data_IF_183783182219
#
_entry.id   IF_183783182219
#
_cell.length_a   1.000
_cell.length_b   1.000
_cell.length_c   1.000
_cell.angle_alpha   90.00
_cell.angle_beta   90.00
_cell.angle_gamma   90.00
#
_symmetry.space_group_name_H-M   'P 1'
#
loop_
_entity.id
_entity.type
_entity.pdbx_description
1 polymer ?
#
# COMPACT_ATOMS: atom_id res chain seq x y z
N UNK A 1 -5.17 15.45 24.28
CA UNK A 1 -5.67 16.61 25.67
C UNK A 1 -6.87 15.88 26.68
N UNK A 2 -8.02 15.00 25.25
CA UNK A 2 -9.17 14.45 25.58
C UNK A 2 -9.32 13.27 26.65
N UNK A 3 -8.48 12.16 26.59
CA UNK A 3 -8.03 11.33 26.90
C UNK A 3 -7.64 11.51 28.41
N UNK A 4 -6.98 12.62 28.85
CA UNK A 4 -6.39 12.77 30.18
C UNK A 4 -7.90 13.48 30.67
N UNK A 5 -8.69 14.18 30.19
CA UNK A 5 -9.76 14.48 31.39
C UNK A 5 -10.77 13.52 31.64
N UNK A 6 -10.88 12.63 30.51
CA UNK A 6 -11.93 11.40 31.16
C UNK A 6 -10.98 10.35 31.64
N UNK A 7 -9.95 10.09 31.92
CA UNK A 7 -9.26 9.31 32.83
C UNK A 7 -9.61 9.87 34.32
N UNK A 8 -9.30 11.24 34.68
CA UNK A 8 -9.57 11.83 35.84
C UNK A 8 -11.09 11.82 36.27
N UNK A 9 -12.26 11.92 35.32
CA UNK A 9 -13.64 11.82 35.18
C UNK A 9 -13.83 10.75 35.85
N UNK A 10 -13.37 9.24 35.51
CA UNK A 10 -13.48 7.79 35.63
C UNK A 10 -12.71 7.72 37.37
N UNK A 11 -11.39 8.33 37.41
CA UNK A 11 -10.93 7.97 38.30
C UNK A 11 -11.60 8.68 39.59
N UNK A 12 -12.61 9.62 39.40
CA UNK A 12 -13.45 10.19 40.72
C UNK A 12 -14.73 9.36 40.95
N UNK A 13 -15.42 8.62 39.58
CA UNK A 13 -16.85 7.81 39.66
C UNK A 13 -15.79 6.44 40.48
N UNK A 14 -14.77 6.24 40.52
CA UNK A 14 -14.50 4.73 41.40
C UNK A 14 -14.11 4.62 42.90
N UNK A 15 -14.64 6.16 43.28
CA UNK A 15 -14.21 6.41 44.35
C UNK A 15 -15.22 6.83 45.26
N UNK A 16 -16.53 6.17 44.57
CA UNK A 16 -17.88 6.20 45.42
C UNK A 16 -18.50 4.40 45.21
N UNK A 17 -17.68 3.79 44.55
CA UNK A 17 -18.12 2.60 44.83
C UNK A 17 -17.61 1.80 45.58
N UNK A 18 -18.50 0.56 46.53
CA UNK A 18 -18.53 -0.37 47.86
C UNK A 18 -17.06 -0.89 47.29
N UNK A 19 -16.41 -1.31 48.34
CA UNK A 19 -14.37 -1.99 48.03
C UNK A 19 -14.62 -2.88 47.30
N UNK A 20 -15.89 -4.13 47.36
CA UNK A 20 -15.56 -5.47 46.15
C UNK A 20 -15.09 -5.24 45.10
N UNK A 21 -16.16 -3.92 44.70
CA UNK A 21 -16.22 -4.02 43.09
C UNK A 21 -15.20 -2.80 42.48
N UNK A 22 -14.72 -1.99 43.51
CA UNK A 22 -13.18 -1.05 43.42
C UNK A 22 -12.21 -1.99 42.96
N UNK A 23 -11.90 -3.48 43.44
CA UNK A 23 -10.53 -3.87 43.05
C UNK A 23 -11.11 -4.39 41.91
N UNK A 24 -11.71 -4.96 41.56
CA UNK A 24 -12.89 -5.64 39.86
C UNK A 24 -12.78 -4.42 38.78
N UNK A 25 -13.02 -3.37 39.36
CA UNK A 25 -12.88 -1.94 38.27
C UNK A 25 -11.66 -1.67 38.16
N UNK A 26 -10.76 -1.42 39.18
CA UNK A 26 -9.65 -1.13 39.24
C UNK A 26 -8.60 -2.21 38.00
N UNK A 27 -8.62 -3.42 38.37
CA UNK A 27 -8.35 -4.09 37.63
C UNK A 27 -8.55 -4.38 36.17
N UNK A 28 -10.24 -4.37 35.79
CA UNK A 28 -10.48 -3.95 34.58
C UNK A 28 -9.76 -2.75 33.93
N UNK A 29 -9.93 -1.62 34.29
CA UNK A 29 -9.44 -0.56 34.15
C UNK A 29 -7.99 -0.34 33.89
N UNK A 30 -7.16 -1.49 34.49
CA UNK A 30 -6.10 -1.68 34.46
C UNK A 30 -5.59 -2.66 33.21
N UNK A 31 -6.24 -3.37 32.68
CA UNK A 31 -6.40 -4.35 31.64
C UNK A 31 -6.41 -3.78 30.54
N UNK A 32 -7.55 -2.77 30.85
CA UNK A 32 -7.82 -2.13 29.49
C UNK A 32 -6.80 -0.84 28.92
N UNK A 33 -6.44 -0.12 29.91
CA UNK A 33 -5.17 0.81 29.85
C UNK A 33 -4.11 0.07 29.74
N UNK A 34 -3.66 -1.12 29.96
CA UNK A 34 -2.69 -2.49 29.90
C UNK A 34 -2.89 -2.58 28.72
N UNK A 35 -3.87 -2.80 28.15
CA UNK A 35 -4.04 -2.84 26.31
C UNK A 35 -3.82 -1.94 25.25
N UNK A 36 -4.54 -0.59 25.75
CA UNK A 36 -3.99 0.75 25.34
C UNK A 36 -2.59 1.06 25.39
N UNK A 37 -2.23 1.09 26.61
CA UNK A 37 -0.71 1.53 26.51
C UNK A 37 0.21 -0.04 25.81
N UNK A 38 -0.08 -1.20 25.86
CA UNK A 38 -0.03 -1.81 24.84
C UNK A 38 0.16 -2.08 23.18
N UNK A 39 -1.08 -1.40 23.28
CA UNK A 39 -1.63 -0.84 21.57
C UNK A 39 -0.34 -0.31 21.15
N UNK A 40 0.13 1.34 22.25
CA UNK A 40 0.87 1.97 21.79
C UNK A 40 2.68 1.34 21.96
N UNK A 41 2.79 0.50 22.95
CA UNK A 41 3.87 -0.35 23.35
C UNK A 41 4.58 -1.52 22.00
N UNK A 42 2.96 -2.14 21.16
CA UNK A 42 3.32 -3.12 20.35
C UNK A 42 2.96 -2.04 18.92
N UNK A 43 2.85 -0.91 19.07
CA UNK A 43 2.99 0.44 17.85
C UNK A 43 4.17 0.55 17.90
N UNK A 44 5.47 0.56 19.27
CA UNK A 44 6.84 0.44 19.11
C UNK A 44 7.77 -1.14 19.06
N UNK A 45 6.82 -1.90 19.51
CA UNK A 45 6.81 -3.44 19.04
C UNK A 45 6.81 -3.46 17.58
N UNK A 46 5.78 -3.31 16.62
CA UNK A 46 5.92 -3.82 15.42
C UNK A 46 7.13 -2.96 14.35
N UNK A 47 7.48 -1.85 14.79
CA UNK A 47 8.89 -1.47 14.16
C UNK A 47 10.14 -2.95 14.39
N UNK A 48 9.80 -3.51 15.33
CA UNK A 48 10.85 -4.65 15.97
C UNK A 48 10.43 -5.89 15.13
N UNK A 49 9.39 -6.19 14.56
CA UNK A 49 8.34 -7.31 14.19
C UNK A 49 8.33 -7.83 12.77
N UNK A 50 8.39 -6.24 11.88
CA UNK A 50 8.85 -6.33 10.24
C UNK A 50 10.54 -7.26 10.13
N UNK A 51 11.04 -8.24 11.43
CA UNK A 51 12.13 -9.08 10.72
C UNK A 51 11.92 -10.12 11.26
N UNK A 52 10.42 -10.89 11.13
CA UNK A 52 10.71 -12.16 11.35
C UNK A 52 8.99 -12.78 10.78
N UNK A 53 8.34 -11.98 9.83
CA UNK A 53 7.20 -12.24 9.13
C UNK A 53 7.78 -12.98 7.46
N UNK A 54 8.78 -12.70 7.69
CA UNK A 54 9.15 -13.21 5.62
C UNK A 54 8.97 -15.14 6.10
N UNK A 55 8.92 -16.21 7.02
CA UNK A 55 8.56 -17.26 7.09
C UNK A 55 7.91 -18.09 6.92
N UNK A 56 6.66 -17.51 6.78
CA UNK A 56 5.38 -18.48 6.56
C UNK A 56 4.61 -18.74 5.51
N UNK A 57 4.72 -18.04 3.87
CA UNK A 57 4.37 -18.57 2.93
C UNK A 57 5.25 -19.22 2.04
N UNK A 58 4.43 -20.37 2.21
CA UNK A 58 5.41 -21.63 1.27
C UNK A 58 4.95 -21.47 0.11
N UNK A 59 6.06 -21.41 -1.47
CA UNK A 59 5.55 -21.98 -2.37
C UNK A 59 4.42 -22.11 -3.43
N UNK A 60 4.54 -21.09 -4.40
CA UNK A 60 3.38 -21.76 -5.57
C UNK A 60 2.88 -20.34 -6.51
N UNK A 61 3.64 -20.19 -7.32
CA UNK A 61 3.85 -19.25 -8.46
C UNK A 61 4.22 -17.74 -8.05
N UNK A 62 4.54 -17.19 -8.83
CA UNK A 62 5.44 -15.98 -8.65
C UNK A 62 4.30 -14.36 -8.55
N UNK A 63 3.67 -14.80 -7.78
CA UNK A 63 3.09 -13.21 -7.01
C UNK A 63 4.25 -12.87 -6.54
N UNK A 64 4.87 -11.93 -7.20
CA UNK A 64 5.05 -10.38 -5.92
C UNK A 64 4.62 -10.36 -4.48
N UNK A 65 5.64 -10.74 -3.39
CA UNK A 65 5.07 -10.62 -2.35
C UNK A 65 4.60 -9.19 -2.17
N UNK A 66 3.17 -8.85 -1.13
CA UNK A 66 2.52 -7.75 -1.17
C UNK A 66 3.67 -7.23 -0.42
N UNK A 67 4.10 -6.48 -1.00
CA UNK A 67 5.02 -5.61 -0.17
C UNK A 67 4.31 -3.93 0.06
N UNK A 68 4.17 -3.66 1.44
CA UNK A 68 2.99 -2.69 1.40
C UNK A 68 4.19 -1.12 1.82
N UNK A 69 5.43 -1.38 1.29
CA UNK A 69 6.23 -0.35 1.11
C UNK A 69 6.61 -0.29 -0.40
N UNK A 70 6.49 -1.44 -1.08
CA UNK A 70 6.46 -1.16 -2.86
C UNK A 70 5.62 -0.53 -3.42
N UNK A 71 5.53 0.62 -4.34
CA UNK A 71 5.11 0.87 -5.14
C UNK A 71 4.97 0.27 -6.33
N UNK A 72 3.49 -0.07 -6.73
CA UNK A 72 3.45 -1.22 -7.82
C UNK A 72 2.15 -0.34 -8.82
N UNK A 73 2.62 -0.93 -10.10
CA UNK A 73 1.86 -0.36 -11.34
C UNK A 73 1.34 -1.37 -12.19
N UNK A 74 0.25 -2.03 -12.48
CA UNK A 74 0.13 -3.28 -12.97
C UNK A 74 0.25 -3.24 -14.32
N UNK A 75 -0.05 -4.10 -14.90
CA UNK A 75 0.52 -4.44 -16.72
C UNK A 75 0.19 -3.20 -16.63
N UNK A 76 -0.06 -2.62 -18.18
CA UNK A 76 -0.70 -1.83 -19.15
C UNK A 76 -1.21 -0.53 -18.60
N UNK A 77 -0.41 -0.10 -17.58
CA UNK A 77 -0.60 0.96 -17.14
C UNK A 77 -0.09 2.88 -17.77
N UNK A 78 -1.05 3.48 -17.78
CA UNK A 78 -0.37 4.61 -19.14
C UNK A 78 -0.58 5.90 -18.20
N UNK A 79 0.56 6.67 -17.98
CA UNK A 79 0.88 8.16 -17.96
C UNK A 79 0.30 8.93 -19.07
N UNK A 80 -0.95 9.57 -18.79
CA UNK A 80 -1.30 10.67 -19.61
C UNK A 80 -0.25 12.16 -19.23
N UNK A 81 -1.23 13.48 -19.88
CA UNK A 81 -0.64 14.58 -19.46
C UNK A 81 -0.87 14.49 -18.27
N UNK A 82 -2.19 14.74 -18.10
CA UNK A 82 -2.78 15.02 -16.70
C UNK A 82 -3.29 13.79 -16.14
N UNK A 83 -3.10 12.62 -16.61
CA UNK A 83 -3.93 11.18 -15.78
C UNK A 83 -3.55 9.77 -15.97
N UNK A 84 -3.46 9.63 -14.87
CA UNK A 84 -2.72 8.08 -14.92
C UNK A 84 -4.13 6.53 -15.23
N UNK A 85 -3.77 6.35 -16.08
CA UNK A 85 -5.24 5.03 -16.51
C UNK A 85 -4.68 3.92 -16.22
N UNK A 86 -4.79 3.09 -15.60
CA UNK A 86 -5.08 1.85 -14.91
C UNK A 86 -6.05 1.00 -14.78
N UNK A 87 -5.64 -0.24 -14.74
CA UNK A 87 -6.76 -1.30 -14.32
C UNK A 87 -6.75 -1.92 -13.60
N UNK A 88 -8.37 -2.50 -13.02
CA UNK A 88 -8.18 -2.75 -11.86
C UNK A 88 -8.42 -1.84 -10.74
N UNK A 89 -8.23 -2.68 -8.84
CA UNK A 89 -8.17 -1.56 -8.05
C UNK A 89 -6.52 -0.62 -7.56
N UNK A 90 -7.37 0.67 -7.79
CA UNK A 90 -6.39 1.16 -6.84
C UNK A 90 -6.54 2.01 -5.65
N UNK A 91 -5.17 1.87 -5.26
CA UNK A 91 -5.47 1.94 -3.59
C UNK A 91 -4.01 2.64 -3.39
N UNK A 92 -3.86 4.33 -2.94
CA UNK A 92 -3.58 5.02 -2.82
C UNK A 92 -3.40 5.10 -0.62
N UNK A 93 -2.45 4.84 -0.06
CA UNK A 93 -1.91 4.48 0.75
C UNK A 93 -1.70 6.53 1.60
N UNK A 94 -1.70 5.88 2.86
CA UNK A 94 -1.71 7.60 4.09
C UNK A 94 -0.77 8.44 2.93
N UNK A 95 -0.71 9.89 3.51
CA UNK A 95 0.12 10.94 3.25
C UNK A 95 0.36 10.89 2.12
N UNK A 96 -0.21 10.45 0.85
CA UNK A 96 0.11 10.19 -0.61
C UNK A 96 -0.14 11.46 -1.37
N UNK A 97 0.58 12.09 -2.07
CA UNK A 97 0.84 13.22 -3.06
C UNK A 97 0.98 12.93 -4.36
N UNK A 98 -0.78 12.89 -5.25
CA UNK A 98 -0.47 12.46 -6.40
C UNK A 98 -1.25 13.64 -7.14
N UNK A 99 -0.21 14.18 -8.06
CA UNK A 99 -0.23 15.30 -8.68
C UNK A 99 -1.17 15.19 -10.44
N UNK A 100 -1.26 14.00 -10.83
CA UNK A 100 -2.08 13.29 -11.38
C UNK A 100 -3.75 12.48 -11.32
N UNK A 101 -4.78 12.75 -12.42
CA UNK A 101 -5.94 12.46 -12.43
C UNK A 101 -5.71 10.97 -12.20
N UNK A 102 -6.37 9.95 -11.44
CA UNK A 102 -6.80 8.55 -11.75
C UNK A 102 -7.74 7.91 -12.29
N UNK A 103 -7.73 7.26 -13.39
CA UNK A 103 -8.66 6.51 -14.42
C UNK A 103 -8.00 5.00 -13.97
N UNK A 104 -9.55 4.44 -13.70
CA UNK A 104 -9.83 3.30 -13.49
C UNK A 104 -11.19 2.34 -13.82
N UNK A 105 -11.03 1.20 -14.28
CA UNK A 105 -12.26 0.20 -14.44
C UNK A 105 -12.52 -0.63 -12.88
N UNK A 106 -11.34 -0.46 -11.86
CA UNK A 106 -12.05 -1.09 -10.77
C UNK A 106 -12.44 0.23 -9.50
N UNK A 107 -11.88 -0.51 -8.28
CA UNK A 107 -12.33 0.98 -7.38
C UNK A 107 -11.18 1.20 -6.71
N UNK A 108 -11.49 2.61 -6.47
CA UNK A 108 -10.41 3.48 -5.90
C UNK A 108 -11.14 3.90 -4.52
N UNK A 109 -9.52 3.23 -3.80
CA UNK A 109 -9.14 3.81 -2.41
C UNK A 109 -8.26 4.31 -1.54
N UNK A 110 -8.52 5.77 -1.59
CA UNK A 110 -7.68 6.63 -1.02
C UNK A 110 -7.39 6.57 0.69
N UNK A 111 -6.34 6.75 1.08
CA UNK A 111 -5.86 6.49 2.45
C UNK A 111 -6.21 7.78 3.04
N UNK A 112 -5.57 7.79 4.12
CA UNK A 112 -5.57 9.12 5.15
C UNK A 112 -5.06 9.85 4.64
N UNK A 113 -5.40 11.38 4.71
CA UNK A 113 -4.89 12.48 3.94
C UNK A 113 -4.00 12.26 2.59
N UNK A 114 -4.52 11.82 1.91
CA UNK A 114 -4.20 11.57 0.31
C UNK A 114 -4.39 13.26 -0.44
N UNK A 115 -3.53 13.61 -0.92
CA UNK A 115 -3.86 14.38 -2.20
C UNK A 115 -3.94 13.84 -3.86
N UNK A 116 -4.93 13.93 -4.56
CA UNK A 116 -5.31 13.91 -5.69
C UNK A 116 -6.01 14.58 -6.50
N UNK A 117 -5.60 15.22 -7.34
CA UNK A 117 -5.78 15.75 -8.68
C UNK A 117 -7.65 15.71 -9.05
N UNK A 118 -8.14 14.06 -9.31
CA UNK A 118 -8.69 13.62 -9.63
C UNK A 118 -8.94 12.33 -9.78
N UNK A 119 -10.38 11.55 -9.90
CA UNK A 119 -11.02 10.48 -9.83
C UNK A 119 -11.82 10.04 -10.90
N UNK A 120 -11.93 9.07 -12.03
CA UNK A 120 -12.69 8.75 -12.76
C UNK A 120 -12.69 7.30 -12.61
N UNK A 121 -13.18 6.17 -11.73
CA UNK A 121 -13.80 5.17 -11.07
C UNK A 121 -15.05 4.56 -11.42
N UNK A 122 -14.83 3.31 -12.23
CA UNK A 122 -16.27 2.56 -12.94
C UNK A 122 -16.76 2.16 -12.08
N UNK A 123 -16.07 1.53 -10.87
CA UNK A 123 -16.78 1.26 -9.37
C UNK A 123 -16.67 2.37 -8.36
N UNK A 124 -16.46 1.60 -7.36
CA UNK A 124 -16.92 2.41 -5.96
C UNK A 124 -15.53 3.11 -5.86
N UNK A 125 -15.55 4.81 -5.20
CA UNK A 125 -14.63 5.30 -4.43
C UNK A 125 -15.01 5.12 -3.24
N UNK A 126 -13.94 4.98 -2.44
CA UNK A 126 -13.37 5.08 -0.76
C UNK A 126 -12.50 6.21 -0.89
N UNK A 127 -12.96 7.52 -0.05
CA UNK A 127 -12.47 8.02 0.73
C UNK A 127 -11.64 8.29 2.35
N UNK A 128 -10.72 7.77 2.80
CA UNK A 128 -10.29 8.18 3.97
C UNK A 128 -10.46 9.76 5.08
N UNK A 129 -10.40 9.51 6.09
CA UNK A 129 -10.24 10.98 6.58
C UNK A 129 -9.17 11.78 6.27
N UNK A 130 -9.58 13.25 6.30
CA UNK A 130 -9.22 14.33 5.53
C UNK A 130 -8.61 14.20 4.27
N UNK A 131 -8.41 13.04 3.54
CA UNK A 131 -8.58 13.40 2.00
C UNK A 131 -9.08 14.55 1.51
N UNK A 132 -8.07 14.93 0.75
CA UNK A 132 -8.11 16.26 -0.41
C UNK A 132 -8.28 15.79 -1.76
N UNK A 133 -9.32 15.95 -2.68
CA UNK A 133 -9.24 15.98 -3.75
C UNK A 133 -9.45 17.33 -4.40
N UNK A 134 -8.42 18.14 -5.38
CA UNK A 134 -8.70 19.29 -5.95
C UNK A 134 -9.26 19.31 -7.13
N UNK A 135 -9.89 18.07 -8.17
CA UNK A 135 -10.87 18.06 -9.00
C UNK A 135 -11.68 17.20 -9.04
N UNK A 136 -12.58 16.85 -10.40
CA UNK A 136 -13.67 16.21 -9.84
C UNK A 136 -13.53 14.85 -9.95
N UNK A 137 -14.58 14.40 -9.45
CA UNK A 137 -14.70 13.31 -8.86
C UNK A 137 -15.77 12.61 -9.45
N UNK A 138 -15.44 11.49 -9.93
CA UNK A 138 -16.52 10.45 -11.09
C UNK A 138 -16.46 8.97 -10.33
N UNK A 139 -17.87 8.34 -10.23
CA UNK A 139 -18.01 7.21 -9.71
C UNK A 139 -19.34 6.24 -10.75
N UNK A 140 -18.63 5.06 -11.02
CA UNK A 140 -19.82 4.79 -11.66
C UNK A 140 -21.07 3.77 -10.92
N UNK A 141 -20.54 3.74 -9.46
CA UNK A 141 -20.68 2.84 -8.64
C UNK A 141 -21.40 4.03 -6.99
N UNK A 142 -21.29 3.54 -5.71
CA UNK A 142 -21.06 3.63 -4.47
C UNK A 142 -19.97 4.73 -4.26
N UNK A 143 -20.43 5.80 -3.45
CA UNK A 143 -19.44 6.68 -3.19
C UNK A 143 -19.49 6.90 -1.44
N UNK A 144 -17.92 6.31 -0.60
CA UNK A 144 -17.99 6.86 0.41
C UNK A 144 -16.72 7.70 0.90
N UNK A 145 -17.33 8.87 1.76
CA UNK A 145 -16.41 9.76 2.03
C UNK A 145 -16.20 9.89 3.50
N UNK A 146 -14.50 9.83 3.70
CA UNK A 146 -14.53 10.04 4.91
C UNK A 146 -14.65 11.19 5.85
N UNK A 147 -14.42 11.36 7.04
CA UNK A 147 -14.61 12.73 8.09
C UNK A 147 -13.56 13.63 7.76
N UNK A 148 -14.23 14.73 7.55
CA UNK A 148 -13.31 16.03 7.00
C UNK A 148 -12.81 15.85 5.56
N UNK A 149 -13.05 15.14 4.27
CA UNK A 149 -12.80 14.98 3.68
C UNK A 149 -12.97 15.99 2.47
N UNK A 150 -12.05 16.98 1.77
CA UNK A 150 -12.83 17.81 0.82
C UNK A 150 -12.61 17.77 -0.76
N UNK A 151 -13.74 18.03 -1.55
CA UNK A 151 -13.50 17.50 -2.57
C UNK A 151 -14.13 19.12 -3.47
N UNK A 152 -12.60 19.82 -4.18
CA UNK A 152 -12.92 21.21 -4.77
C UNK A 152 -14.32 21.42 -6.30
N UNK A 153 -13.75 19.91 -7.00
CA UNK A 153 -14.44 19.94 -7.91
C UNK A 153 -15.67 19.50 -7.70
N UNK A 154 -16.60 18.76 -8.74
CA UNK A 154 -17.89 18.61 -8.79
C UNK A 154 -17.81 16.83 -8.36
N UNK A 155 -19.30 16.44 -7.75
CA UNK A 155 -19.30 14.91 -7.38
C UNK A 155 -20.03 14.88 -8.05
N UNK A 156 -19.74 13.58 -8.92
CA UNK A 156 -20.69 12.61 -9.70
C UNK A 156 -20.70 11.00 -9.44
N UNK A 157 -21.88 10.40 -9.15
CA UNK A 157 -21.89 9.27 -8.91
C UNK A 157 -23.48 8.58 -9.32
N UNK A 158 -23.33 7.47 -9.88
CA UNK A 158 -24.43 6.47 -10.28
C UNK A 158 -25.18 5.96 -9.04
N UNK A 159 -24.17 5.44 -8.23
CA UNK A 159 -24.82 4.50 -6.68
C UNK A 159 -25.28 5.46 -5.88
N UNK A 160 -25.34 5.03 -4.42
CA UNK A 160 -25.25 5.54 -3.41
C UNK A 160 -24.31 6.35 -2.82
N UNK A 161 -24.64 7.52 -2.45
CA UNK A 161 -23.43 8.52 -1.42
C UNK A 161 -23.45 8.30 0.31
N UNK A 162 -22.70 7.92 0.65
CA UNK A 162 -22.19 7.55 2.34
C UNK A 162 -21.45 8.82 2.54
N UNK A 163 -21.80 9.74 3.30
CA UNK A 163 -21.25 10.96 3.57
C UNK A 163 -20.52 10.65 5.55
N UNK A 164 -19.87 10.87 5.95
CA UNK A 164 -19.15 11.11 7.17
C UNK A 164 -19.39 12.50 7.77
N UNK A 165 -18.36 12.39 8.95
CA UNK A 165 -18.61 14.55 9.56
C UNK A 165 -17.79 15.23 8.66
N UNK A 166 -18.42 16.66 8.66
CA UNK A 166 -17.57 17.67 8.30
C UNK A 166 -16.72 17.51 6.91
N UNK A 167 -17.44 16.78 5.94
CA UNK A 167 -17.32 16.63 4.61
C UNK A 167 -17.77 18.29 3.75
N UNK A 168 -16.57 18.74 2.71
CA UNK A 168 -17.26 19.59 2.10
C UNK A 168 -16.87 19.10 1.00
N UNK A 169 -17.84 19.44 -0.05
CA UNK A 169 -17.95 19.93 -1.63
C UNK A 169 -17.97 20.80 -1.77
N UNK A 170 -17.16 21.66 -2.67
CA UNK A 170 -17.47 22.58 -3.04
C UNK A 170 -18.13 23.26 -4.67
N UNK A 171 -17.62 22.13 -5.60
CA UNK A 171 -18.10 21.85 -6.84
C UNK A 171 -19.61 21.45 -7.42
N UNK A 172 -20.05 20.88 -6.20
CA UNK A 172 -21.67 20.86 -5.90
C UNK A 172 -21.05 19.18 -6.06
N UNK A 173 -22.30 18.12 -6.21
CA UNK A 173 -22.37 16.87 -6.39
C UNK A 173 -23.84 16.25 -6.80
N UNK A 174 -24.11 15.60 -7.40
CA UNK A 174 -24.61 14.78 -7.91
C UNK A 174 -24.98 12.80 -8.04
N UNK A 175 -25.94 12.65 -7.35
CA UNK A 175 -25.95 11.36 -7.06
C UNK A 175 -27.64 10.76 -7.53
N UNK A 176 -26.91 9.86 -8.44
CA UNK A 176 -28.85 9.39 -8.99
C UNK A 176 -29.17 8.18 -7.64
N UNK A 177 -28.31 7.57 -7.08
CA UNK A 177 -28.95 6.66 -6.06
C UNK A 177 -29.05 7.46 -4.46
N UNK A 178 -29.23 6.87 -3.33
CA UNK A 178 -29.92 7.32 -1.90
C UNK A 178 -28.23 8.03 -1.20
N UNK A 179 -28.54 9.17 -0.67
CA UNK A 179 -27.72 10.16 0.06
C UNK A 179 -27.56 9.75 1.55
N UNK A 180 -26.88 8.73 2.40
CA UNK A 180 -26.73 8.40 3.51
C UNK A 180 -25.77 9.64 4.27
N UNK A 181 -26.29 10.11 5.29
CA UNK A 181 -25.21 10.58 5.72
C UNK A 181 -25.29 10.28 7.15
N UNK A 182 -23.81 9.05 7.10
CA UNK A 182 -24.01 9.16 8.67
C UNK A 182 -23.22 9.60 9.55
N UNK A 183 -23.25 9.87 10.29
CA UNK A 183 -22.52 9.74 11.62
C UNK A 183 -23.38 8.62 12.66
N UNK A 184 -22.48 7.31 12.48
CA UNK A 184 -22.82 6.11 13.09
C UNK A 184 -22.36 6.69 14.63
N UNK A 185 -23.56 6.77 15.43
CA UNK A 185 -23.11 6.21 16.46
C UNK A 185 -22.23 4.85 17.06
N UNK A 186 -20.47 5.08 17.15
CA UNK A 186 -19.78 4.16 16.85
C UNK A 186 -20.10 3.03 17.58
N UNK A 187 -20.58 2.01 16.92
CA UNK A 187 -20.62 0.64 17.32
C UNK A 187 -19.73 0.36 18.79
N UNK A 188 -18.83 0.64 19.05
CA UNK A 188 -18.03 0.21 19.98
C UNK A 188 -18.80 1.11 21.36
N UNK A 189 -19.52 2.27 21.00
CA UNK A 189 -20.27 2.71 22.23
C UNK A 189 -21.38 1.38 22.67
N UNK A 190 -22.51 1.06 21.34
CA UNK A 190 -23.17 -0.27 21.60
C UNK A 190 -22.91 -1.21 22.54
N UNK A 191 -21.80 -1.75 22.09
CA UNK A 191 -20.94 -2.55 22.68
C UNK A 191 -20.37 -2.28 23.27
N UNK A 192 -19.87 -1.37 24.13
CA UNK A 192 -19.30 -0.95 25.51
C UNK A 192 -20.94 -0.67 26.79
N UNK A 193 -22.10 -0.30 26.43
CA UNK A 193 -23.05 -0.19 27.00
C UNK A 193 -23.58 -1.33 27.25
N UNK A 194 -23.34 -2.18 26.50
CA UNK A 194 -23.70 -4.08 26.00
C UNK A 194 -22.90 -4.68 27.21
N UNK A 195 -21.59 -4.25 27.03
CA UNK A 195 -20.59 -5.24 28.17
C UNK A 195 -20.67 -4.41 29.50
N UNK A 196 -21.03 -3.28 29.75
CA UNK A 196 -21.64 -3.01 31.07
C UNK A 196 -22.82 -3.10 31.21
N UNK A 197 -24.04 -3.77 30.65
CA UNK A 197 -24.96 -4.95 30.99
C UNK A 197 -24.53 -6.33 31.81
N UNK A 198 -23.74 -6.48 30.42
CA UNK A 198 -23.75 -7.91 30.70
C UNK A 198 -22.39 -8.28 32.37
N UNK A 199 -21.91 -7.22 32.96
CA UNK A 199 -20.87 -7.04 33.87
C UNK A 199 -21.64 -6.76 35.00
N UNK A 200 -22.88 -5.90 34.89
CA UNK A 200 -24.05 -5.44 35.95
C UNK A 200 -25.19 -6.72 35.93
N UNK A 201 -25.00 -7.58 35.43
CA UNK A 201 -25.55 -8.64 35.60
C UNK A 201 -24.95 -9.68 36.18
N UNK A 202 -23.90 -9.85 36.44
CA UNK A 202 -22.67 -10.85 37.32
C UNK A 202 -22.38 -11.61 35.56
N UNK A 203 -22.27 -11.71 34.52
CA UNK A 203 -22.38 -12.54 33.51
C UNK A 203 -20.81 -12.64 33.05
N UNK A 204 -19.85 -12.68 33.87
CA UNK A 204 -18.09 -12.03 32.95
C UNK A 204 -17.68 -13.66 32.42
N UNK A 205 -18.26 -14.29 32.17
CA UNK A 205 -17.99 -15.38 31.00
C UNK A 205 -18.15 -14.92 29.87
N UNK A 206 -19.46 -14.76 29.65
CA UNK A 206 -20.44 -14.41 28.10
C UNK A 206 -19.67 -13.51 27.51
N UNK A 207 -19.13 -12.24 28.76
CA UNK A 207 -17.89 -11.00 28.28
C UNK A 207 -16.70 -11.43 28.04
N UNK A 208 -16.19 -12.19 27.83
CA UNK A 208 -14.56 -12.78 27.66
C UNK A 208 -14.64 -13.68 26.49
N UNK A 209 -16.16 -14.48 26.37
CA UNK A 209 -15.95 -15.21 25.38
C UNK A 209 -16.80 -13.83 23.62
N UNK A 210 -17.15 -13.30 24.09
CA UNK A 210 -17.78 -12.52 22.80
C UNK A 210 -16.56 -11.61 22.91
N UNK A 211 -14.87 -11.12 23.56
CA UNK A 211 -14.10 -10.67 23.87
C UNK A 211 -13.72 -11.22 22.58
N UNK A 212 -13.18 -12.25 23.08
CA UNK A 212 -12.07 -13.25 21.73
C UNK A 212 -13.23 -13.28 20.52
N UNK A 213 -14.22 -13.28 20.40
CA UNK A 213 -15.00 -13.43 19.08
C UNK A 213 -14.50 -11.85 18.47
N UNK A 214 -14.72 -11.20 18.92
CA UNK A 214 -14.46 -9.66 18.38
C UNK A 214 -13.40 -9.58 18.02
N UNK A 215 -11.87 -10.38 18.61
CA UNK A 215 -10.67 -10.36 18.67
C UNK A 215 -10.59 -11.33 16.97
N UNK A 216 -10.82 -12.55 16.65
CA UNK A 216 -10.90 -13.24 16.12
C UNK A 216 -11.33 -12.82 14.68
N UNK A 217 -13.02 -11.90 14.51
CA UNK A 217 -14.12 -11.32 13.50
C UNK A 217 -13.22 -10.38 12.99
N UNK A 218 -11.69 -9.43 13.34
CA UNK A 218 -11.70 -8.34 12.68
C UNK A 218 -10.75 -8.48 11.49
N UNK A 219 -10.78 -9.18 10.40
CA UNK A 219 -10.09 -9.20 9.11
C UNK A 219 -11.14 -9.73 8.24
N UNK A 220 -12.02 -8.80 7.70
CA UNK A 220 -12.81 -8.95 6.83
C UNK A 220 -11.60 -8.06 5.50
N UNK A 221 -10.71 -8.54 5.35
CA UNK A 221 -9.80 -8.24 3.76
C UNK A 221 -10.78 -8.06 2.94
N UNK A 222 -10.52 -6.48 2.92
CA UNK A 222 -11.62 -6.42 1.60
C UNK A 222 -11.08 -7.31 0.38
N UNK A 223 -11.63 -8.48 -0.40
CA UNK A 223 -10.90 -8.88 -1.12
C UNK A 223 -10.65 -7.95 -2.40
N UNK A 224 -8.96 -7.59 -2.66
CA UNK A 224 -8.75 -6.59 -4.06
C UNK A 224 -8.83 -7.40 -4.54
N UNK A 225 -8.79 -6.48 -6.39
CA UNK A 225 -8.78 -7.82 -7.52
C UNK A 225 -7.57 -8.06 -7.25
N UNK A 226 -6.83 -9.43 -8.05
CA UNK A 226 -5.61 -9.65 -8.35
C UNK A 226 -5.21 -8.84 -9.35
N UNK A 227 -5.72 -7.74 -10.01
CA UNK A 227 -4.72 -6.48 -10.81
C UNK A 227 -4.75 -5.29 -9.78
N UNK A 228 -3.70 -4.98 -9.41
CA UNK A 228 -3.80 -3.33 -8.08
C UNK A 228 -2.99 -2.43 -8.92
N UNK A 229 -2.99 -1.16 -8.91
CA UNK A 229 -1.80 0.07 -8.60
C UNK A 229 -1.93 0.39 -6.60
N UNK A 230 -1.02 0.31 -6.45
CA UNK A 230 -0.59 0.38 -5.29
C UNK A 230 0.35 1.55 -4.94
N UNK A 231 -0.01 2.63 -3.93
CA UNK A 231 0.93 3.94 -3.70
C UNK A 231 1.05 3.60 -2.47
N UNK A 232 2.20 3.29 -1.91
CA UNK A 232 2.63 3.33 -0.77
C UNK A 232 2.84 4.84 0.61
N UNK A 233 2.78 4.54 1.62
CA UNK A 233 2.34 5.62 2.56
C UNK A 233 4.09 6.93 2.14
N UNK A 234 3.37 8.07 2.29
CA UNK A 234 4.42 8.70 1.96
C UNK A 234 5.21 8.85 1.06
N UNK A 235 4.55 8.22 -0.35
CA UNK A 235 4.75 8.34 -2.05
C UNK A 235 4.42 10.09 -2.37
N UNK A 236 5.30 10.81 -3.30
CA UNK A 236 4.55 11.83 -4.03
C UNK A 236 4.99 11.29 -5.26
N UNK A 237 3.88 11.37 -6.50
CA UNK A 237 3.61 11.12 -8.27
C UNK A 237 3.25 12.30 -8.89
N UNK A 238 4.02 12.62 -9.45
CA UNK A 238 4.24 14.20 -10.12
C UNK A 238 4.91 13.90 -11.29
N UNK A 239 5.07 15.16 -12.21
CA UNK A 239 5.36 15.04 -13.50
C UNK A 239 7.16 15.09 -13.62
N UNK A 240 7.43 16.10 -12.31
CA UNK A 240 8.61 16.81 -12.46
C UNK A 240 9.27 15.65 -11.60
N UNK A 241 9.16 15.55 -10.66
CA UNK A 241 9.45 14.67 -9.57
C UNK A 241 8.60 13.90 -8.42
N UNK A 242 8.86 12.65 -8.68
CA UNK A 242 8.11 11.50 -8.27
C UNK A 242 9.15 10.24 -6.86
N UNK A 243 8.80 10.50 -5.67
CA UNK A 243 9.61 9.94 -5.09
C UNK A 243 8.78 8.73 -4.13
N UNK A 244 9.09 7.51 -3.76
CA UNK A 244 8.68 6.53 -3.04
C UNK A 244 9.50 5.57 -1.94
N UNK A 245 9.60 5.57 -0.86
CA UNK A 245 10.56 5.61 0.19
C UNK A 245 10.84 4.14 0.03
N UNK A 246 9.64 2.93 -0.61
CA UNK A 246 9.95 1.57 -0.96
C UNK A 246 10.76 1.54 -2.40
N UNK A 247 10.70 0.45 -2.55
CA UNK A 247 10.80 -0.51 -4.44
C UNK A 247 9.42 0.35 -5.33
N UNK A 248 10.31 0.03 -6.41
CA UNK A 248 9.13 0.90 -7.65
C UNK A 248 9.26 -0.51 -8.07
N UNK A 249 7.95 -1.25 -8.56
CA UNK A 249 7.33 -2.15 -9.43
C UNK A 249 6.59 -1.67 -10.47
N UNK A 250 7.00 -1.73 -11.97
CA UNK A 250 6.10 -1.50 -13.15
C UNK A 250 6.46 -2.79 -13.47
N UNK A 251 4.78 -3.15 -13.86
CA UNK A 251 4.65 -4.40 -14.64
C UNK A 251 4.54 -3.97 -16.18
N UNK A 252 4.59 -5.22 -16.62
CA UNK A 252 4.76 -5.22 -18.45
C UNK A 252 4.09 -4.19 -19.39
N UNK A 253 4.22 -4.11 -20.47
CA UNK A 253 3.07 -3.31 -21.26
C UNK A 253 2.98 -1.96 -20.50
N UNK A 254 3.65 -1.03 -19.51
CA UNK A 254 3.15 -0.28 -18.89
C UNK A 254 4.48 1.26 -19.33
N UNK A 255 3.60 2.38 -19.53
CA UNK A 255 4.11 3.74 -20.18
C UNK A 255 3.88 4.66 -18.88
N UNK A 256 5.22 5.08 -18.64
CA UNK A 256 5.46 5.90 -17.07
C UNK A 256 6.19 6.74 -17.47
N UNK A 257 5.61 8.49 -16.52
CA UNK A 257 6.47 9.50 -16.75
C UNK A 257 7.09 9.96 -15.82
N UNK A 258 8.08 10.74 -15.88
CA UNK A 258 8.30 11.47 -15.11
C UNK A 258 9.76 11.37 -14.09
N UNK A 259 10.37 12.00 -13.57
CA UNK A 259 11.54 11.75 -12.64
C UNK A 259 11.49 10.61 -11.75
N UNK A 260 11.86 9.49 -11.24
CA UNK A 260 11.32 8.80 -10.02
C UNK A 260 12.65 8.69 -9.03
N UNK A 261 12.71 9.21 -7.82
CA UNK A 261 13.90 8.60 -6.67
C UNK A 261 12.67 7.76 -6.11
N UNK A 262 13.42 6.51 -6.02
CA UNK A 262 13.43 4.79 -5.27
C UNK A 262 13.70 4.74 -4.01
N UNK A 263 13.78 4.89 -3.40
CA UNK A 263 14.37 4.17 -1.98
C UNK A 263 15.12 2.98 -1.79
N UNK A 264 13.60 2.00 -2.68
CA UNK A 264 14.28 0.63 -2.68
C UNK A 264 14.95 0.42 -3.94
N UNK A 265 14.43 -0.92 -4.41
CA UNK A 265 14.72 -1.37 -6.04
C UNK A 265 13.92 -0.82 -6.69
N UNK A 266 14.74 -0.69 -7.80
CA UNK A 266 13.35 0.03 -9.12
C UNK A 266 13.21 -1.12 -10.41
N UNK A 267 12.14 -2.23 -10.42
CA UNK A 267 11.95 -2.70 -11.47
C UNK A 267 11.03 -2.13 -12.36
N UNK A 268 11.08 -2.20 -13.57
CA UNK A 268 10.81 -1.91 -14.91
C UNK A 268 10.66 -3.21 -15.72
N UNK A 269 9.13 -3.32 -15.71
CA UNK A 269 8.92 -4.76 -16.50
C UNK A 269 9.13 -4.88 -18.17
N UNK A 270 8.74 -5.85 -18.97
CA UNK A 270 9.30 -6.38 -20.23
C UNK A 270 8.01 -5.75 -21.05
N UNK A 271 8.70 -5.07 -22.06
CA UNK A 271 7.97 -3.98 -23.24
C UNK A 271 7.62 -2.37 -22.83
N UNK A 272 8.18 -2.32 -21.72
CA UNK A 272 7.53 -1.37 -20.79
C UNK A 272 8.44 -0.20 -21.52
N UNK A 273 7.60 1.63 -21.71
CA UNK A 273 8.37 2.61 -22.38
C UNK A 273 8.30 3.66 -20.93
N UNK A 274 9.95 4.44 -20.21
CA UNK A 274 10.00 4.92 -19.39
C UNK A 274 10.60 6.14 -19.83
N UNK A 275 9.67 6.83 -19.82
CA UNK A 275 9.66 8.70 -19.62
C UNK A 275 10.50 9.85 -18.80
N UNK A 276 11.36 9.67 -18.22
CA UNK A 276 11.97 10.20 -17.59
C UNK A 276 13.47 9.35 -16.79
N UNK A 277 13.68 10.00 -15.66
CA UNK A 277 15.23 9.33 -15.65
C UNK A 277 14.68 8.71 -14.15
N UNK A 278 15.58 7.50 -13.86
CA UNK A 278 15.21 6.79 -12.91
C UNK A 278 16.83 7.03 -11.99
N UNK A 279 16.15 6.86 -10.89
CA UNK A 279 17.54 7.45 -9.50
C UNK A 279 16.64 6.37 -7.94
N UNK A 280 17.34 5.20 -7.95
CA UNK A 280 17.45 4.23 -7.22
C UNK A 280 18.48 3.69 -6.12
N UNK A 281 17.77 3.76 -4.93
CA UNK A 281 19.01 3.91 -3.16
C UNK A 281 19.51 2.82 -3.94
N UNK A 282 18.84 2.05 -4.20
CA UNK A 282 19.34 0.49 -4.31
C UNK A 282 19.42 0.08 -5.68
N UNK A 283 18.99 -1.38 -5.97
CA UNK A 283 19.01 -1.81 -7.80
C UNK A 283 18.30 -1.66 -8.86
N UNK A 284 18.63 -1.66 -9.88
CA UNK A 284 17.81 -1.09 -10.96
C UNK A 284 17.57 -2.46 -11.76
N UNK A 285 16.50 -2.97 -12.22
CA UNK A 285 16.18 -4.25 -12.81
C UNK A 285 15.14 -3.86 -13.71
N UNK A 286 15.81 -4.02 -15.36
CA UNK A 286 14.97 -3.91 -16.88
C UNK A 286 14.97 -4.79 -17.14
N UNK A 287 13.71 -4.82 -17.60
CA UNK A 287 13.40 -5.99 -18.21
C UNK A 287 13.37 -6.04 -19.99
N UNK A 288 13.25 -7.19 -20.17
CA UNK A 288 13.43 -7.38 -21.90
C UNK A 288 12.49 -6.79 -22.53
N UNK A 289 13.21 -5.91 -23.85
CA UNK A 289 12.55 -4.94 -24.69
C UNK A 289 11.93 -3.86 -23.80
N UNK A 290 12.18 -3.25 -22.80
CA UNK A 290 11.83 -1.74 -22.36
C UNK A 290 12.81 -0.90 -22.52
N UNK A 291 12.18 0.30 -22.80
CA UNK A 291 12.78 1.72 -23.62
C UNK A 291 12.88 2.34 -22.68
N UNK A 292 13.69 3.00 -22.26
CA UNK A 292 14.35 4.01 -21.21
C UNK A 292 14.43 5.42 -21.79
N UNK A 293 13.73 6.77 -21.69
CA UNK A 293 14.13 7.97 -22.10
C UNK A 293 14.59 8.69 -21.21
N UNK A 294 15.87 8.34 -20.18
CA UNK A 294 16.54 9.19 -19.48
C UNK A 294 18.15 8.22 -19.05
N UNK A 295 18.23 9.32 -17.90
CA UNK A 295 19.06 8.44 -17.34
C UNK A 295 18.86 7.54 -16.14
N UNK A 296 19.80 6.63 -16.05
CA UNK A 296 19.58 5.62 -14.88
C UNK A 296 20.79 5.90 -14.10
N UNK A 297 20.21 6.47 -12.38
CA UNK A 297 21.60 6.32 -11.56
C UNK A 297 21.26 5.51 -10.30
N UNK A 298 22.15 4.56 -9.91
CA UNK A 298 21.88 3.73 -8.70
C UNK A 298 23.22 3.80 -7.88
N UNK A 299 23.36 3.71 -6.82
CA UNK A 299 24.27 3.44 -5.95
C UNK A 299 24.70 2.13 -6.00
N UNK A 300 23.72 1.06 -6.43
CA UNK A 300 24.22 -0.24 -6.50
C UNK A 300 24.53 -1.40 -8.03
N UNK A 301 23.65 -1.82 -8.43
CA UNK A 301 23.84 -3.04 -9.47
C UNK A 301 22.60 -2.42 -10.74
N UNK A 302 22.74 -2.34 -11.92
CA UNK A 302 22.02 -2.10 -12.73
C UNK A 302 21.87 -3.56 -13.12
N UNK A 303 20.67 -4.40 -13.76
CA UNK A 303 20.54 -5.58 -14.41
C UNK A 303 19.88 -5.40 -15.83
N UNK A 304 20.14 -5.51 -17.06
CA UNK A 304 19.24 -5.05 -18.21
C UNK A 304 19.49 -6.11 -18.82
N UNK A 305 18.20 -6.40 -19.23
CA UNK A 305 17.62 -8.05 -20.13
C UNK A 305 17.91 -7.46 -21.79
N UNK A 306 17.69 -8.74 -22.16
CA UNK A 306 17.40 -8.57 -23.74
C UNK A 306 16.41 -7.57 -24.47
N UNK A 307 17.34 -6.88 -25.53
CA UNK A 307 16.56 -6.01 -26.46
C UNK A 307 16.29 -4.78 -25.67
N UNK A 308 16.73 -4.48 -23.85
CA UNK A 308 16.56 -2.87 -23.59
C UNK A 308 17.09 -1.87 -24.50
N UNK A 309 16.84 -0.88 -24.20
CA UNK A 309 17.47 -0.10 -25.15
C UNK A 309 17.02 1.65 -23.86
N UNK A 310 18.16 2.06 -23.89
CA UNK A 310 18.69 2.94 -22.69
C UNK A 310 19.26 4.20 -23.72
N UNK A 311 18.38 5.64 -23.83
CA UNK A 311 18.45 6.58 -24.44
C UNK A 311 19.24 7.84 -24.11
N UNK A 312 20.01 7.70 -22.11
CA UNK A 312 20.63 7.90 -21.51
C UNK A 312 21.89 7.51 -20.80
N UNK A 313 22.46 8.70 -20.03
CA UNK A 313 23.36 7.89 -18.84
C UNK A 313 23.37 7.30 -17.89
N UNK A 314 24.19 5.94 -17.78
CA UNK A 314 23.96 4.53 -16.89
C UNK A 314 24.96 5.36 -15.76
N UNK A 315 24.69 5.47 -14.63
CA UNK A 315 25.74 5.47 -13.33
C UNK A 315 25.21 4.18 -11.97
N UNK A 316 26.38 3.39 -12.16
CA UNK A 316 25.64 2.42 -11.14
C UNK A 316 27.38 1.85 -10.55
N UNK A 317 27.39 1.43 -9.35
CA UNK A 317 28.68 0.53 -8.81
C UNK A 317 28.84 -0.85 -9.69
N UNK A 318 28.33 -1.70 -10.10
CA UNK A 318 28.28 -2.62 -11.20
C UNK A 318 27.08 -2.70 -12.30
N UNK A 319 27.49 -3.17 -13.71
CA UNK A 319 26.42 -3.31 -14.41
C UNK A 319 26.35 -4.47 -14.86
N UNK A 320 25.08 -5.47 -14.72
CA UNK A 320 24.97 -6.73 -15.61
C UNK A 320 24.17 -6.05 -16.87
N UNK A 321 24.47 -6.62 -17.99
CA UNK A 321 23.49 -6.44 -19.14
C UNK A 321 24.02 -7.48 -19.74
N UNK A 322 22.44 -8.15 -20.80
CA UNK A 322 22.10 -8.85 -21.62
C UNK A 322 23.23 -8.20 -23.10
N UNK A 323 23.68 -9.28 -23.81
CA UNK A 323 24.13 -8.80 -25.27
C UNK A 323 23.45 -8.27 -26.47
N UNK A 324 22.23 -7.96 -26.47
CA UNK A 324 21.34 -7.37 -27.24
C UNK A 324 20.98 -5.76 -26.82
N UNK A 325 21.40 -5.74 -25.23
CA UNK A 325 21.05 -4.50 -24.57
C UNK A 325 22.21 -3.49 -25.48
N UNK A 326 20.95 -2.32 -25.46
CA UNK A 326 21.50 -1.24 -26.16
C UNK A 326 21.62 0.34 -25.14
N UNK A 327 22.67 0.69 -25.29
CA UNK A 327 22.87 1.92 -24.26
C UNK A 327 23.83 3.10 -25.29
N UNK A 328 22.85 4.06 -25.26
CA UNK A 328 23.55 5.06 -26.50
C UNK A 328 24.07 6.79 -25.61
N UNK A 329 24.09 6.45 -24.35
CA UNK A 329 24.73 7.35 -23.15
C UNK A 329 26.43 6.90 -22.68
N UNK A 330 26.42 7.45 -22.06
CA UNK A 330 27.64 7.18 -20.79
C UNK A 330 27.51 6.12 -20.11
N UNK A 331 28.35 5.13 -20.21
CA UNK A 331 28.26 3.99 -18.51
C UNK A 331 29.54 4.50 -17.63
N UNK A 332 29.17 4.85 -16.84
CA UNK A 332 29.95 4.42 -15.54
C UNK A 332 29.71 3.61 -14.62
N UNK A 333 30.42 2.58 -14.58
CA UNK A 333 30.63 1.11 -13.76
C UNK A 333 32.01 1.14 -13.08
N UNK A 334 32.43 1.81 -11.69
CA UNK A 334 33.89 1.39 -11.36
C UNK A 334 34.19 0.09 -10.89
N UNK A 335 33.36 -1.10 -10.43
CA UNK A 335 33.68 -2.42 -10.07
C UNK A 335 33.49 -3.35 -11.33
N UNK A 336 32.96 -2.54 -12.87
CA UNK A 336 32.81 -3.17 -13.39
C UNK A 336 31.69 -3.79 -14.47
N UNK A 337 32.05 -4.01 -15.35
CA UNK A 337 30.51 -4.28 -16.71
C UNK A 337 30.59 -5.88 -16.87
N UNK A 338 29.28 -6.96 -16.41
CA UNK A 338 29.62 -8.32 -17.03
C UNK A 338 28.52 -8.65 -17.65
N UNK A 339 28.82 -9.11 -18.77
CA UNK A 339 28.19 -9.59 -20.01
C UNK A 339 27.60 -10.57 -19.52
N UNK A 340 25.95 -10.89 -19.64
CA UNK A 340 25.06 -12.08 -19.35
C UNK A 340 24.65 -12.36 -20.49
N UNK A 341 25.45 -13.70 -20.93
CA UNK A 341 24.68 -14.74 -21.94
C UNK A 341 23.77 -15.97 -21.04
N UNK A 342 22.72 -16.07 -21.80
CA UNK A 342 21.38 -16.67 -21.30
C UNK A 342 21.67 -17.86 -21.76
N UNK A 343 22.95 -18.42 -22.10
CA UNK A 343 23.82 -19.88 -21.97
C UNK A 343 24.30 -20.45 -20.53
N UNK A 344 24.25 -19.36 -19.44
CA UNK A 344 25.33 -19.26 -18.21
C UNK A 344 24.32 -19.56 -17.56
N UNK A 345 22.98 -18.76 -17.33
CA UNK A 345 22.20 -19.01 -16.20
C UNK A 345 21.14 -20.36 -16.37
N UNK A 346 21.22 -21.04 -17.90
CA UNK A 346 20.38 -22.18 -17.93
C UNK A 346 21.72 -23.07 -17.56
N UNK A 347 22.97 -23.34 -17.25
CA UNK A 347 23.58 -23.94 -16.91
C UNK A 347 23.74 -23.81 -15.06
N UNK A 348 24.18 -22.39 -14.50
CA UNK A 348 24.02 -22.50 -13.16
C UNK A 348 22.72 -23.14 -12.68
N UNK A 349 21.56 -23.18 -13.41
CA UNK A 349 19.94 -23.67 -12.73
C UNK A 349 20.03 -24.70 -13.04
N UNK A 350 20.47 -25.37 -13.87
CA UNK A 350 20.67 -26.42 -14.14
C UNK A 350 21.72 -27.24 -13.10
N UNK A 351 22.84 -26.82 -12.73
CA UNK A 351 23.62 -27.45 -12.35
C UNK A 351 22.88 -27.64 -10.36
N UNK A 352 22.43 -26.24 -10.45
CA UNK A 352 21.63 -26.58 -8.84
C UNK A 352 20.67 -27.86 -8.59
N UNK A 353 19.83 -27.78 -9.77
CA UNK A 353 19.11 -29.42 -9.65
C UNK A 353 19.85 -30.53 -9.82
N UNK A 354 21.27 -30.53 -10.28
CA UNK A 354 21.98 -31.59 -10.25
C UNK A 354 22.99 -31.92 -8.84
N UNK A 355 22.83 -31.04 -8.49
CA UNK A 355 23.43 -30.94 -6.87
C UNK A 355 21.91 -31.46 -6.28
N UNK A 356 21.28 -31.10 -5.69
CA UNK A 356 19.85 -31.51 -5.08
C UNK A 356 19.62 -32.87 -5.59
N UNK A 357 19.44 -33.10 -7.07
CA UNK A 357 18.87 -34.71 -7.09
C UNK A 357 20.55 -35.63 -6.81
N UNK A 358 21.14 -35.24 -6.63
CA UNK A 358 22.76 -36.11 -6.19
C UNK A 358 22.46 -36.60 -5.28
N UNK A 359 21.98 -35.57 -3.99
CA UNK A 359 22.08 -35.32 -2.77
C UNK A 359 20.80 -36.45 -2.36
N UNK A 360 19.78 -36.36 -2.99
CA UNK A 360 18.62 -37.30 -2.95
C UNK A 360 18.87 -38.70 -3.40
N UNK A 361 19.83 -39.00 -4.29
CA UNK A 361 20.32 -40.45 -4.53
C UNK A 361 20.84 -40.63 -3.40
N UNK A 362 21.92 -39.88 -2.82
CA UNK A 362 22.86 -40.97 -1.65
C UNK A 362 21.74 -41.09 -0.83
N UNK A 363 21.25 -40.20 -0.38
CA UNK A 363 19.81 -40.59 0.88
C UNK A 363 18.78 -41.97 1.02
N UNK A 364 18.75 -42.60 -0.75
CA UNK A 364 18.16 -43.55 -0.80
C UNK A 364 18.86 -44.59 -0.68
N UNK A 365 20.30 -44.63 -0.78
CA UNK A 365 21.36 -46.00 -0.55
C UNK A 365 22.04 -45.63 0.90
N UNK A 366 21.93 -45.10 1.46
CA UNK A 366 21.56 -45.45 3.32
C UNK A 366 20.74 -45.63 4.06
#
# INVERSE_FOLDING_TARGET
MQSRRIIIQFALYSAELRPPYRLCFLKCLYTIMGVLIYKQAAQLYRNLINTTFDSYMGKGRDTVAFSRHALVFPEGTVFEEHSIVTRGDVIVSDYCAVDFGMITDGRVFAGQKAKLKGINARNDVRLDVGSLIEGDVFSGNDVFLGESSRITGKLSLDGDLDVGDNVKIEGGFEAKGWISIRNPIPMIVYIFIYLLQLLKAGRSEEVEEMLRELEEGGEENIPVSDVYAYIPRSSSVGIQNSATPGALIVEKRSKILGNWQVGGIASVGHDSKFYGSIRAGNSVVVGGGAEIFGSIHTEEKVSLDENCRISGDITCKSLKMAQSAIVEGTIKAPLGIQFANKKTEMMEEKVERFNDGVLEGINSLL
#
